data_IF_964502319297
#
_entry.id   IF_964502319297
#
_cell.length_a   1.000
_cell.length_b   1.000
_cell.length_c   1.000
_cell.angle_alpha   90.00
_cell.angle_beta   90.00
_cell.angle_gamma   90.00
#
_symmetry.space_group_name_H-M   'P 1'
#
loop_
_entity.id
_entity.type
_entity.pdbx_description
1 polymer ?
#
# COMPACT_ATOMS: atom_id res chain seq x y z
N UNK A 1 7.22 22.55 -0.69
CA UNK A 1 6.97 22.17 -2.06
C UNK A 1 6.38 23.80 -2.79
N UNK A 2 5.30 24.03 -1.79
CA UNK A 2 4.42 25.76 -2.37
C UNK A 2 5.34 26.61 -2.56
N UNK A 3 6.53 26.72 -1.52
CA UNK A 3 7.85 27.61 -1.67
C UNK A 3 8.92 27.59 -2.55
N UNK A 4 8.86 26.38 -3.50
CA UNK A 4 9.87 26.11 -4.85
C UNK A 4 9.01 26.76 -5.92
N UNK A 5 7.68 25.86 -6.15
CA UNK A 5 6.63 26.82 -6.79
C UNK A 5 6.58 28.23 -7.24
N UNK A 6 6.28 28.75 -5.99
CA UNK A 6 6.88 29.92 -5.95
C UNK A 6 7.44 30.90 -6.30
N UNK A 7 9.05 30.38 -6.18
CA UNK A 7 10.64 30.57 -6.90
C UNK A 7 10.44 30.24 -8.01
N UNK A 8 9.97 29.62 -8.31
CA UNK A 8 10.25 28.77 -9.94
C UNK A 8 9.29 30.47 -10.74
N UNK A 9 7.88 30.68 -10.48
CA UNK A 9 7.42 31.55 -11.12
C UNK A 9 8.05 33.41 -10.76
N UNK A 10 8.66 33.30 -9.84
CA UNK A 10 9.27 34.28 -9.64
C UNK A 10 10.66 34.52 -10.63
N UNK A 11 11.30 33.32 -10.69
CA UNK A 11 12.37 33.47 -12.11
C UNK A 11 12.12 33.61 -13.30
N UNK A 12 10.67 32.95 -13.18
CA UNK A 12 10.25 33.38 -14.81
C UNK A 12 9.82 34.86 -15.56
N UNK A 13 8.96 35.57 -14.24
CA UNK A 13 8.68 36.56 -14.34
C UNK A 13 9.91 37.91 -14.07
N UNK A 14 10.70 37.90 -13.47
CA UNK A 14 12.16 38.51 -12.99
C UNK A 14 12.96 39.02 -14.88
N UNK A 15 12.88 37.63 -15.46
CA UNK A 15 13.53 37.89 -16.96
C UNK A 15 13.07 38.62 -18.02
N UNK A 16 11.55 38.86 -17.72
CA UNK A 16 10.59 39.32 -18.97
C UNK A 16 10.54 40.99 -18.63
N UNK A 17 11.10 41.50 -18.15
CA UNK A 17 11.18 43.17 -17.90
C UNK A 17 11.94 43.95 -19.07
N UNK A 18 12.12 43.52 -19.93
CA UNK A 18 12.94 43.98 -21.10
C UNK A 18 12.39 43.90 -22.57
N UNK A 19 10.70 43.50 -22.24
CA UNK A 19 9.90 44.17 -24.04
C UNK A 19 9.27 44.93 -23.78
N UNK A 20 9.43 45.95 -24.58
CA UNK A 20 8.29 47.16 -24.69
C UNK A 20 6.56 46.26 -25.22
N UNK A 21 6.20 47.16 -24.40
CA UNK A 21 4.74 46.45 -24.21
C UNK A 21 3.85 46.92 -25.29
N UNK A 22 3.40 46.34 -26.35
CA UNK A 22 2.69 46.25 -27.55
C UNK A 22 1.51 45.19 -26.72
N UNK A 23 0.72 46.03 -26.46
CA UNK A 23 -0.36 45.27 -25.86
C UNK A 23 -1.69 44.52 -26.95
N UNK A 24 -1.12 43.69 -27.42
CA UNK A 24 -1.92 43.06 -28.51
C UNK A 24 -2.89 42.26 -27.76
N UNK A 25 -4.47 42.55 -27.33
CA UNK A 25 -5.35 41.31 -26.86
C UNK A 25 -5.40 39.96 -27.09
N UNK A 26 -4.67 39.73 -28.49
CA UNK A 26 -4.55 38.37 -29.46
C UNK A 26 -3.07 37.63 -28.37
N UNK A 27 -2.21 37.87 -28.24
CA UNK A 27 -1.40 37.06 -27.66
C UNK A 27 -1.46 37.35 -25.89
N UNK A 28 -2.31 38.04 -25.67
CA UNK A 28 -2.36 37.69 -24.28
C UNK A 28 -3.30 36.82 -23.91
N UNK A 29 -4.58 36.42 -25.22
CA UNK A 29 -5.36 35.52 -24.85
C UNK A 29 -4.87 34.19 -25.39
N UNK A 30 -3.81 33.91 -26.04
CA UNK A 30 -3.26 32.77 -26.49
C UNK A 30 -2.16 32.00 -25.27
N UNK A 31 -1.91 33.14 -24.89
CA UNK A 31 -0.74 32.83 -23.56
C UNK A 31 -1.88 32.41 -22.35
N UNK A 32 -2.89 32.21 -22.02
CA UNK A 32 -3.91 32.30 -21.18
C UNK A 32 -4.23 30.90 -22.06
N UNK A 33 -4.76 30.49 -22.54
CA UNK A 33 -5.31 29.34 -22.86
C UNK A 33 -4.04 28.10 -22.95
N UNK A 34 -2.77 28.57 -22.96
CA UNK A 34 -2.02 28.03 -23.19
C UNK A 34 -1.37 27.29 -21.69
N UNK A 35 -1.80 28.24 -20.73
CA UNK A 35 -1.37 28.28 -19.04
C UNK A 35 -2.96 27.36 -18.75
N UNK A 36 -4.06 27.79 -19.07
CA UNK A 36 -4.92 26.80 -18.79
C UNK A 36 -5.03 25.05 -19.51
N UNK A 37 -4.38 25.37 -20.56
CA UNK A 37 -3.99 24.05 -20.69
C UNK A 37 -3.18 22.85 -20.09
N UNK A 38 -1.62 23.87 -19.92
CA UNK A 38 -1.18 22.86 -18.87
C UNK A 38 -1.89 22.51 -17.57
N UNK A 39 -2.55 23.43 -16.89
CA UNK A 39 -3.27 23.47 -16.23
C UNK A 39 -3.82 21.97 -15.44
N UNK A 40 -4.74 21.83 -16.99
CA UNK A 40 -5.73 20.90 -17.01
C UNK A 40 -4.67 19.58 -17.26
N UNK A 41 -3.71 19.60 -18.00
CA UNK A 41 -2.98 18.72 -18.19
C UNK A 41 -2.47 18.04 -16.74
N UNK A 42 -1.84 19.04 -16.17
CA UNK A 42 -1.30 18.62 -14.88
C UNK A 42 -2.17 17.79 -13.82
N UNK A 43 -3.36 18.84 -13.81
CA UNK A 43 -4.49 18.19 -13.26
C UNK A 43 -4.72 16.65 -13.27
N UNK A 44 -4.94 16.43 -14.48
CA UNK A 44 -4.93 15.04 -15.08
C UNK A 44 -3.88 13.93 -14.22
N UNK A 45 -2.68 14.47 -14.46
CA UNK A 45 -1.54 14.05 -14.32
C UNK A 45 -1.86 13.66 -12.92
N UNK A 46 -1.59 14.25 -11.99
CA UNK A 46 -1.70 14.49 -10.68
C UNK A 46 -2.53 13.27 -10.05
N UNK A 47 -3.89 13.69 -10.58
CA UNK A 47 -5.03 12.65 -10.15
C UNK A 47 -4.88 10.85 -10.89
N UNK A 48 -3.95 10.86 -11.93
CA UNK A 48 -3.73 9.36 -13.04
C UNK A 48 -2.76 8.99 -11.19
N UNK A 49 -1.74 9.87 -11.07
CA UNK A 49 -0.87 9.56 -10.16
C UNK A 49 -1.30 9.31 -9.14
N UNK A 50 -2.58 10.25 -8.41
CA UNK A 50 -2.66 9.78 -7.22
C UNK A 50 -3.14 8.16 -7.01
N UNK A 51 -4.43 8.15 -7.82
CA UNK A 51 -4.81 6.84 -8.59
C UNK A 51 -4.14 5.41 -8.69
N UNK A 52 -3.32 5.87 -9.11
CA UNK A 52 -1.92 4.63 -9.08
C UNK A 52 -1.60 4.76 -8.29
N UNK A 53 -0.83 5.11 -7.06
CA UNK A 53 -0.02 5.29 -5.96
C UNK A 53 -1.49 4.72 -4.97
N UNK A 54 -2.37 4.45 -4.89
CA UNK A 54 -3.16 3.93 -3.52
C UNK A 54 -3.90 2.49 -4.49
N UNK A 55 -3.59 2.12 -5.79
CA UNK A 55 -3.72 0.88 -6.73
C UNK A 55 -2.45 0.15 -6.08
N UNK A 56 -1.44 0.99 -5.96
CA UNK A 56 -0.32 0.05 -6.10
C UNK A 56 0.40 -0.12 -4.66
N UNK A 57 -0.46 0.89 -3.52
CA UNK A 57 -0.19 0.91 -2.12
C UNK A 57 -0.69 -1.06 -1.61
N UNK A 58 -2.12 -0.69 -2.08
CA UNK A 58 -3.21 -1.64 -1.25
C UNK A 58 -2.60 -2.83 -2.39
N UNK A 59 -1.82 -2.80 -3.51
CA UNK A 59 -1.87 -4.10 -4.17
C UNK A 59 -0.57 -5.29 -3.12
N UNK A 60 0.92 -3.75 -3.29
CA UNK A 60 2.00 -4.75 -2.67
C UNK A 60 1.78 -4.84 -1.04
N UNK A 61 0.77 -4.59 -0.49
CA UNK A 61 0.75 -5.12 0.79
C UNK A 61 -0.22 -6.15 0.61
N UNK A 62 -1.66 -6.28 -0.54
CA UNK A 62 -1.99 -7.28 -0.51
C UNK A 62 -1.33 -8.73 -1.29
N UNK A 63 -0.31 -8.20 -1.40
CA UNK A 63 1.44 -9.64 -1.82
C UNK A 63 1.96 -9.86 -0.74
N UNK A 64 2.48 -8.83 0.43
CA UNK A 64 3.40 -9.50 1.65
C UNK A 64 2.28 -10.07 2.30
N UNK A 65 0.78 -9.72 2.50
CA UNK A 65 -0.02 -10.31 3.21
C UNK A 65 -0.19 -11.79 2.42
N UNK A 66 -0.32 -12.07 1.39
CA UNK A 66 -0.55 -13.82 0.62
C UNK A 66 0.92 -13.99 0.72
N UNK A 67 2.08 -13.49 0.79
CA UNK A 67 3.13 -14.08 0.81
C UNK A 67 3.69 -14.61 1.92
N UNK A 68 3.08 -14.39 3.17
CA UNK A 68 3.27 -14.30 4.72
C UNK A 68 2.08 -15.45 4.94
N UNK A 69 0.82 -15.28 4.68
CA UNK A 69 -0.16 -16.09 4.56
C UNK A 69 -0.15 -17.93 4.13
N UNK A 70 0.69 -18.19 3.27
CA UNK A 70 1.08 -19.12 1.95
C UNK A 70 2.59 -19.81 2.88
N UNK A 71 3.68 -18.73 3.78
CA UNK A 71 4.39 -19.15 4.34
C UNK A 71 3.80 -19.69 5.90
N UNK A 72 2.95 -19.46 6.40
CA UNK A 72 2.40 -20.23 7.97
C UNK A 72 1.44 -21.20 7.58
N UNK A 73 0.76 -21.13 6.37
CA UNK A 73 0.32 -22.51 5.77
C UNK A 73 1.13 -23.57 5.40
N UNK A 74 2.33 -23.39 5.03
CA UNK A 74 3.02 -24.21 4.40
C UNK A 74 4.25 -25.36 5.86
N UNK A 75 4.13 -24.37 6.69
CA UNK A 75 4.59 -24.51 8.14
C UNK A 75 3.87 -25.41 8.56
N UNK A 76 2.74 -24.94 8.66
CA UNK A 76 1.08 -25.48 9.44
C UNK A 76 1.04 -26.68 9.41
N UNK A 77 1.34 -27.41 7.93
CA UNK A 77 0.77 -28.70 7.29
C UNK A 77 2.48 -29.55 7.56
N UNK A 78 3.59 -28.87 7.42
CA UNK A 78 4.74 -29.52 7.29
C UNK A 78 5.18 -30.38 8.77
N UNK A 79 4.94 -29.24 9.78
CA UNK A 79 4.08 -30.08 11.51
C UNK A 79 3.14 -30.88 11.47
N UNK A 80 2.08 -30.59 11.25
CA UNK A 80 0.89 -31.77 10.96
C UNK A 80 1.20 -33.15 10.47
N UNK A 81 1.92 -33.17 9.17
CA UNK A 81 2.80 -34.29 8.88
C UNK A 81 3.41 -35.12 9.65
N UNK A 82 4.56 -34.41 10.43
CA UNK A 82 5.16 -34.94 11.42
C UNK A 82 4.55 -35.79 12.83
N UNK A 83 3.42 -34.67 12.65
CA UNK A 83 2.37 -35.20 13.83
C UNK A 83 1.74 -36.92 13.69
N UNK A 84 1.37 -36.69 12.52
CA UNK A 84 1.01 -38.39 12.03
C UNK A 84 1.99 -39.11 11.90
N UNK A 85 3.00 -38.87 11.64
CA UNK A 85 4.58 -39.90 11.50
C UNK A 85 4.68 -40.48 13.05
N UNK A 86 4.17 -39.52 13.83
CA UNK A 86 4.30 -39.87 15.20
C UNK A 86 5.51 -39.75 16.23
N UNK A 87 6.46 -38.48 15.28
CA UNK A 87 8.10 -38.52 15.83
C UNK A 87 8.13 -37.26 16.12
N UNK A 88 8.41 -37.62 17.67
CA UNK A 88 8.81 -35.91 18.07
C UNK A 88 10.53 -36.15 18.33
N UNK A 89 10.68 -34.57 18.50
CA UNK A 89 12.43 -34.27 18.26
C UNK A 89 12.13 -32.74 18.29
N UNK A 90 13.04 -32.93 19.68
CA UNK A 90 12.67 -31.50 20.37
C UNK A 90 13.81 -30.80 19.77
N UNK A 91 14.48 -30.60 18.84
CA UNK A 91 15.11 -29.86 18.05
C UNK A 91 14.15 -28.89 17.56
N UNK A 92 13.94 -30.02 16.48
CA UNK A 92 12.46 -29.96 15.32
C UNK A 92 11.98 -28.92 15.72
N UNK A 93 11.32 -29.43 17.20
CA UNK A 93 10.06 -28.54 18.43
C UNK A 93 10.27 -27.33 18.07
N UNK A 94 11.57 -27.07 18.69
CA UNK A 94 12.16 -25.52 18.94
C UNK A 94 12.25 -24.98 17.78
N UNK A 95 13.15 -25.23 16.48
CA UNK A 95 12.83 -24.37 15.65
C UNK A 95 11.73 -24.25 14.51
N UNK A 96 10.50 -25.13 15.15
CA UNK A 96 9.33 -24.71 14.65
C UNK A 96 8.61 -23.43 15.20
N UNK A 97 9.12 -23.94 16.54
CA UNK A 97 8.24 -22.91 17.59
C UNK A 97 8.78 -21.20 17.50
N UNK A 98 10.34 -21.50 17.39
CA UNK A 98 11.25 -20.19 16.91
C UNK A 98 10.49 -19.60 15.43
N UNK A 99 9.86 -20.50 14.21
CA UNK A 99 9.78 -20.01 13.19
C UNK A 99 8.37 -18.85 13.42
N UNK A 100 7.22 -19.89 14.36
CA UNK A 100 6.13 -19.31 14.55
C UNK A 100 5.93 -18.09 15.24
N UNK A 101 7.10 -17.72 16.29
CA UNK A 101 7.42 -16.41 16.66
C UNK A 101 7.86 -15.60 15.98
N UNK A 102 8.55 -15.55 15.26
CA UNK A 102 8.62 -15.06 13.93
C UNK A 102 7.58 -14.93 13.07
N UNK A 103 7.28 -15.39 12.51
CA UNK A 103 5.78 -15.00 12.05
C UNK A 103 4.77 -14.05 12.33
N UNK A 104 4.14 -14.89 14.01
CA UNK A 104 3.60 -13.46 14.68
C UNK A 104 4.30 -12.50 14.83
N UNK A 105 5.47 -11.66 14.98
CA UNK A 105 6.24 -10.52 15.02
C UNK A 105 6.34 -10.25 13.23
N UNK A 106 6.22 -10.47 12.19
CA UNK A 106 5.99 -10.39 10.91
C UNK A 106 4.12 -10.17 10.79
N UNK A 107 3.49 -10.62 11.11
CA UNK A 107 1.69 -10.56 11.41
C UNK A 107 1.68 -9.41 11.77
N UNK A 108 2.09 -8.76 13.13
CA UNK A 108 2.37 -7.72 13.90
C UNK A 108 2.50 -6.46 12.94
N UNK A 109 3.59 -6.44 12.83
CA UNK A 109 4.56 -5.36 11.68
C UNK A 109 3.73 -4.98 9.81
N UNK A 110 3.17 -5.95 9.60
CA UNK A 110 2.31 -6.34 8.51
C UNK A 110 0.63 -5.67 8.67
N UNK A 111 0.00 -6.19 10.29
CA UNK A 111 -1.16 -5.36 10.55
C UNK A 111 -1.07 -4.15 10.65
N UNK A 112 0.38 -3.27 11.41
CA UNK A 112 0.44 -1.97 11.24
C UNK A 112 0.59 -1.33 9.96
N UNK A 113 1.13 -1.53 8.89
CA UNK A 113 1.05 -1.69 7.63
C UNK A 113 -0.22 -1.26 6.64
N UNK A 114 -0.78 -2.12 6.91
CA UNK A 114 -2.08 -2.53 6.27
C UNK A 114 -2.80 -1.00 7.35
N UNK A 115 -2.62 -1.09 8.23
CA UNK A 115 -3.17 0.44 9.07
C UNK A 115 -3.07 1.73 8.53
N UNK A 116 -1.76 1.70 7.87
CA UNK A 116 -1.37 3.13 7.57
C UNK A 116 -1.20 2.94 6.16
N UNK A 117 -1.09 1.66 5.45
CA UNK A 117 -1.82 2.43 3.75
C UNK A 117 -3.31 2.22 3.68
N UNK A 118 -4.71 1.74 4.46
CA UNK A 118 -5.40 2.17 4.11
C UNK A 118 -5.99 3.68 4.71
N UNK A 119 -5.32 4.38 6.18
CA UNK A 119 -5.30 5.47 6.21
C UNK A 119 -4.61 6.69 5.03
N UNK A 120 -3.64 6.19 4.28
CA UNK A 120 -3.19 6.82 3.57
C UNK A 120 -4.20 7.20 2.22
N UNK A 121 -4.86 5.85 2.02
CA UNK A 121 -5.47 6.13 0.72
C UNK A 121 -6.87 6.53 1.06
N UNK A 122 -7.48 6.69 2.20
CA UNK A 122 -8.24 7.00 2.99
C UNK A 122 -8.21 8.94 2.75
N UNK A 123 -6.91 9.59 3.04
CA UNK A 123 -6.74 10.69 2.62
C UNK A 123 -6.38 10.99 1.51
N UNK A 124 -6.06 10.05 0.44
CA UNK A 124 -6.06 10.48 -0.38
C UNK A 124 -7.37 10.69 -1.27
N UNK A 125 -8.56 9.86 -0.96
CA UNK A 125 -9.78 9.89 -1.43
C UNK A 125 -10.02 11.26 -0.54
N UNK A 126 -9.70 11.82 0.63
CA UNK A 126 -10.25 13.23 0.84
C UNK A 126 -9.51 14.52 -0.11
N UNK A 127 -8.46 14.10 -0.41
CA UNK A 127 -7.34 15.47 -0.92
C UNK A 127 -7.79 15.26 -2.30
N UNK A 128 -8.19 14.41 -2.72
CA UNK A 128 -7.94 14.40 -4.43
C UNK A 128 -9.57 14.35 -5.21
N UNK A 129 -9.99 14.37 -6.35
CA UNK A 129 -10.71 14.59 -7.09
C UNK A 129 -10.87 13.03 -7.69
N UNK A 130 -11.26 11.92 -7.26
CA UNK A 130 -11.48 10.77 -8.04
C UNK A 130 -13.12 11.09 -8.07
N UNK A 131 -13.38 10.15 -8.97
CA UNK A 131 -14.66 9.64 -9.42
C UNK A 131 -15.04 8.55 -8.59
N UNK A 132 -16.48 8.65 -8.14
CA UNK A 132 -17.14 7.52 -7.16
C UNK A 132 -16.47 5.56 -7.60
N UNK A 133 -16.82 5.53 -9.00
CA UNK A 133 -16.18 4.26 -9.37
C UNK A 133 -14.87 4.45 -9.01
N UNK A 134 -13.69 5.02 -8.97
CA UNK A 134 -12.05 5.19 -8.23
C UNK A 134 -12.51 4.84 -6.97
N UNK A 135 -13.26 5.64 -5.95
CA UNK A 135 -13.80 5.05 -4.71
C UNK A 135 -14.06 4.29 -4.20
N UNK A 136 -14.96 3.68 -4.71
CA UNK A 136 -15.38 2.06 -4.58
C UNK A 136 -14.40 0.71 -4.82
N UNK A 137 -13.33 1.27 -5.81
CA UNK A 137 -12.52 0.24 -5.98
C UNK A 137 -12.09 0.38 -5.10
N UNK A 138 -10.90 1.27 -4.62
CA UNK A 138 -9.97 1.68 -3.48
C UNK A 138 -10.62 1.13 -2.69
N UNK A 139 -11.50 1.76 -2.04
CA UNK A 139 -12.42 1.01 -0.87
C UNK A 139 -12.59 -0.23 -0.95
N UNK A 140 -13.00 -1.00 -1.90
CA UNK A 140 -12.99 -2.91 -1.91
C UNK A 140 -11.67 -3.20 -1.50
N UNK A 141 -10.90 -2.49 -2.54
CA UNK A 141 -8.89 -3.02 -2.25
C UNK A 141 -8.63 -2.47 -0.49
N UNK A 142 -9.38 -1.84 0.19
CA UNK A 142 -8.78 -1.81 1.92
C UNK A 142 -9.70 -2.70 2.73
N UNK A 143 -11.00 -2.89 2.20
CA UNK A 143 -11.89 -4.16 2.56
C UNK A 143 -10.94 -5.63 2.24
N UNK A 144 -10.62 -5.72 1.49
CA UNK A 144 -9.68 -6.90 0.86
C UNK A 144 -8.60 -7.43 1.66
N UNK A 145 -8.13 -6.23 1.88
CA UNK A 145 -6.43 -6.01 2.80
C UNK A 145 -7.10 -6.85 4.46
N UNK A 146 -8.60 -6.42 5.23
CA UNK A 146 -8.70 -6.61 6.59
C UNK A 146 -9.59 -8.06 6.12
N UNK A 147 -10.03 -8.52 4.91
CA UNK A 147 -10.21 -9.68 4.91
C UNK A 147 -8.57 -11.21 4.82
N UNK A 148 -7.40 -10.46 4.24
CA UNK A 148 -6.56 -10.91 4.39
C UNK A 148 -5.79 -11.28 5.24
N UNK A 149 -5.99 -10.25 6.64
CA UNK A 149 -5.45 -10.42 7.60
C UNK A 149 -6.22 -11.16 8.44
N UNK A 150 -7.60 -11.15 8.56
CA UNK A 150 -8.30 -12.02 9.38
C UNK A 150 -7.55 -13.43 8.51
N UNK A 151 -8.17 -13.87 7.32
CA UNK A 151 -7.36 -15.26 6.68
C UNK A 151 -5.69 -15.55 7.67
N UNK A 152 -5.16 -14.19 7.46
CA UNK A 152 -3.80 -15.02 8.16
C UNK A 152 -3.95 -15.04 9.74
N UNK A 153 -4.55 -14.46 10.28
CA UNK A 153 -4.71 -14.59 11.90
C UNK A 153 -5.04 -16.02 12.13
N UNK A 154 -6.03 -16.36 11.66
CA UNK A 154 -6.88 -17.83 11.46
C UNK A 154 -5.46 -18.75 11.09
N UNK A 155 -4.93 -18.75 10.22
CA UNK A 155 -3.59 -19.52 9.84
C UNK A 155 -2.55 -19.58 10.75
N UNK A 156 -2.28 -18.52 11.63
CA UNK A 156 -1.29 -18.62 12.79
C UNK A 156 -1.76 -19.51 13.74
N UNK A 157 -3.87 -19.15 14.21
CA UNK A 157 -3.97 -19.61 15.15
C UNK A 157 -3.89 -21.27 15.12
N UNK A 158 -4.65 -21.71 13.56
CA UNK A 158 -4.17 -22.89 13.34
C UNK A 158 -2.47 -23.55 13.63
N UNK A 159 -1.74 -22.86 13.15
CA UNK A 159 -0.36 -22.61 13.23
C UNK A 159 -0.12 -23.15 14.91
N UNK A 160 -0.17 -22.06 15.72
CA UNK A 160 -0.29 -22.86 17.61
C UNK A 160 -0.53 -24.04 17.38
N UNK A 161 -1.98 -24.41 16.76
CA UNK A 161 -2.87 -25.61 17.56
C UNK A 161 -1.91 -27.26 16.95
N UNK A 162 -1.58 -26.72 16.03
CA UNK A 162 -1.04 -27.90 15.16
C UNK A 162 0.57 -28.47 16.22
N UNK A 163 0.98 -26.91 16.35
CA UNK A 163 2.50 -26.53 17.31
C UNK A 163 2.52 -27.35 18.85
N UNK A 164 0.93 -27.47 19.47
CA UNK A 164 0.50 -27.60 20.89
C UNK A 164 0.37 -29.20 20.28
N UNK A 165 -0.01 -29.65 19.29
CA UNK A 165 -0.38 -31.06 18.60
C UNK A 165 1.38 -32.28 18.50
N UNK A 166 2.04 -31.30 18.03
CA UNK A 166 3.48 -31.76 17.74
C UNK A 166 4.48 -31.81 19.10
N UNK A 167 4.46 -30.67 20.13
CA UNK A 167 4.73 -31.04 21.62
C UNK A 167 3.81 -32.14 22.38
N UNK A 168 3.03 -32.38 22.05
CA UNK A 168 2.13 -32.99 22.71
C UNK A 168 2.49 -34.73 22.62
N UNK A 169 3.03 -35.16 21.35
CA UNK A 169 3.47 -36.62 21.17
C UNK A 169 4.70 -36.40 21.71
N UNK A 170 5.29 -35.59 22.58
CA UNK A 170 6.84 -36.24 23.73
C UNK A 170 6.17 -37.11 24.52
#
# INVERSE_FOLDING_TARGET
>A
MKKLILLFILTLFGMSRVVAQDNNPSQTSDLKAYVDSLSTKLNTLQHDYDYLYCSHEINQIQSELKDLLNDVNIKSNDILIRCYRGRYDSDLYTTYRSVYNSQVDLYDSVKERVEVGQRAVRLKILSSNFTQNEIDVLMKGCEFLDSCLSALQSSLDYCEFVLGMYRDLK
#
